data_IF_438071219039
#
_entry.id   IF_438071219039
#
_cell.length_a   1.000
_cell.length_b   1.000
_cell.length_c   1.000
_cell.angle_alpha   90.00
_cell.angle_beta   90.00
_cell.angle_gamma   90.00
#
_symmetry.space_group_name_H-M   'P 1'
#
loop_
_entity.id
_entity.type
_entity.pdbx_description
1 polymer ?
#
# COMPACT_ATOMS: atom_id res chain seq x y z
N UNK A 1 -5.61 -9.67 27.07
CA UNK A 1 -5.37 -8.49 25.89
C UNK A 1 -3.96 -8.06 25.96
N UNK A 2 -3.67 -7.73 24.56
CA UNK A 2 -2.23 -7.40 24.53
C UNK A 2 -1.72 -5.75 24.73
N UNK A 3 -1.15 -5.37 25.37
CA UNK A 3 -0.83 -4.56 25.97
C UNK A 3 -0.40 -3.70 24.61
N UNK A 4 -1.50 -3.01 23.89
CA UNK A 4 -0.92 -2.27 22.85
C UNK A 4 -0.42 -0.76 23.36
N UNK A 5 0.96 -0.46 23.09
CA UNK A 5 1.26 0.95 22.90
C UNK A 5 0.77 1.51 21.73
N UNK A 6 0.25 2.98 22.87
CA UNK A 6 -0.89 3.76 21.60
C UNK A 6 0.35 5.19 21.86
N UNK A 7 0.74 5.49 20.81
CA UNK A 7 1.91 6.58 20.31
C UNK A 7 1.22 7.38 18.94
N UNK A 8 1.61 8.98 19.57
CA UNK A 8 1.27 9.99 19.00
C UNK A 8 1.54 9.75 17.46
N UNK A 9 0.90 10.93 16.49
CA UNK A 9 1.60 10.78 15.04
C UNK A 9 2.72 11.28 14.98
N UNK A 10 3.25 12.51 15.65
CA UNK A 10 4.36 12.94 15.43
C UNK A 10 5.63 12.73 15.59
N UNK A 11 5.38 12.17 17.38
CA UNK A 11 6.42 10.95 17.88
C UNK A 11 6.70 10.01 17.33
N UNK A 12 5.75 9.48 16.39
CA UNK A 12 6.26 7.99 15.65
C UNK A 12 6.88 8.32 14.84
N UNK A 13 6.54 9.51 13.63
CA UNK A 13 6.95 9.82 12.70
C UNK A 13 8.57 9.87 12.98
N UNK A 14 8.85 10.92 14.26
CA UNK A 14 10.33 11.19 14.74
C UNK A 14 11.01 10.13 14.87
N UNK A 15 10.88 9.40 15.39
CA UNK A 15 11.19 7.86 16.17
C UNK A 15 11.54 6.90 14.65
N UNK A 16 10.69 6.82 13.79
CA UNK A 16 10.47 6.38 12.31
C UNK A 16 11.80 6.82 11.57
N UNK A 17 11.65 7.92 11.92
CA UNK A 17 12.76 8.89 10.91
C UNK A 17 14.12 8.63 10.92
N UNK A 18 14.67 8.66 12.64
CA UNK A 18 15.53 8.53 13.49
C UNK A 18 16.03 7.25 12.35
N UNK A 19 15.51 6.20 12.50
CA UNK A 19 16.11 4.61 11.82
C UNK A 19 16.29 4.53 10.36
N UNK A 20 15.13 5.34 9.96
CA UNK A 20 16.01 5.58 7.97
C UNK A 20 17.28 6.03 7.91
N UNK A 21 17.31 7.51 8.69
CA UNK A 21 18.49 8.11 8.58
C UNK A 21 19.84 7.59 9.03
N UNK A 22 19.56 6.52 10.36
CA UNK A 22 20.87 5.67 10.75
C UNK A 22 21.20 5.06 9.75
N UNK A 23 20.11 4.72 9.03
CA UNK A 23 20.26 3.60 7.67
C UNK A 23 21.23 4.32 6.84
N UNK A 24 21.29 5.49 6.80
CA UNK A 24 22.01 6.33 5.36
C UNK A 24 20.88 7.02 4.91
N UNK A 25 20.00 7.26 4.96
CA UNK A 25 19.01 8.35 4.12
C UNK A 25 19.00 9.69 4.57
N UNK A 26 19.04 10.46 3.70
CA UNK A 26 18.69 11.76 3.91
C UNK A 26 17.33 12.38 4.77
N UNK A 27 17.59 13.38 5.43
CA UNK A 27 16.35 14.29 5.98
C UNK A 27 15.00 14.06 4.98
N UNK A 28 15.42 14.37 3.65
CA UNK A 28 13.89 14.60 2.92
C UNK A 28 13.82 13.00 2.86
N UNK A 29 14.44 11.79 2.53
CA UNK A 29 14.05 10.25 2.16
C UNK A 29 13.66 10.25 3.43
N UNK A 30 13.62 9.97 4.75
CA UNK A 30 13.66 9.35 6.22
C UNK A 30 11.90 10.60 6.58
N UNK A 31 11.76 11.53 5.85
CA UNK A 31 10.53 12.31 6.43
C UNK A 31 9.67 11.49 5.20
N UNK A 32 9.57 11.38 3.96
CA UNK A 32 8.78 10.95 3.20
C UNK A 32 8.35 9.18 3.50
N UNK A 33 9.53 8.45 4.12
CA UNK A 33 9.15 7.61 4.14
C UNK A 33 8.41 7.01 5.66
N UNK A 34 8.64 8.09 6.61
CA UNK A 34 7.75 8.16 7.80
C UNK A 34 6.52 8.35 7.77
N UNK A 35 6.54 9.44 7.09
CA UNK A 35 5.13 10.06 7.00
C UNK A 35 4.49 9.43 6.40
N UNK A 36 4.69 8.35 5.14
CA UNK A 36 3.83 7.66 4.39
C UNK A 36 3.54 6.35 5.50
N UNK A 37 4.37 6.28 6.20
CA UNK A 37 4.54 4.70 7.10
C UNK A 37 3.31 4.89 8.00
N UNK A 38 3.47 6.23 8.68
CA UNK A 38 2.05 6.61 9.99
C UNK A 38 1.17 7.32 9.65
N UNK A 39 1.15 7.73 8.02
CA UNK A 39 -0.06 7.84 7.25
C UNK A 39 -0.89 6.54 7.07
N UNK A 40 -0.42 5.93 7.23
CA UNK A 40 -1.31 4.40 6.57
C UNK A 40 -1.14 3.71 7.87
N UNK A 41 -0.46 3.75 9.01
CA UNK A 41 -1.24 3.47 10.81
C UNK A 41 -2.73 4.27 10.79
N UNK A 42 -2.60 5.86 10.67
CA UNK A 42 -3.15 6.61 10.78
C UNK A 42 -5.24 5.93 9.91
N UNK A 43 -4.47 5.71 8.84
CA UNK A 43 -6.02 5.48 8.15
C UNK A 43 -6.08 3.63 8.23
N UNK A 44 -5.85 3.21 9.57
CA UNK A 44 -5.89 1.71 9.96
C UNK A 44 -5.01 0.58 8.60
N UNK A 45 -4.30 0.71 7.90
CA UNK A 45 -3.66 -0.18 7.33
C UNK A 45 -2.06 -0.33 7.61
N UNK A 46 -2.58 -0.43 9.27
CA UNK A 46 -1.19 -1.26 9.82
C UNK A 46 0.03 -2.50 9.13
N UNK A 47 -1.00 -3.05 8.02
CA UNK A 47 0.05 -3.91 7.51
C UNK A 47 1.33 -2.82 6.49
N UNK A 48 0.82 -1.86 6.06
CA UNK A 48 1.91 -1.02 5.07
C UNK A 48 2.25 0.51 6.14
N UNK A 49 2.38 0.35 7.42
CA UNK A 49 2.17 1.10 8.44
C UNK A 49 3.83 0.83 8.54
N UNK A 50 4.61 1.76 9.97
CA UNK A 50 5.43 1.20 10.70
C UNK A 50 6.12 -0.17 11.10
N UNK A 51 5.14 -1.27 10.75
CA UNK A 51 5.32 -2.54 11.05
C UNK A 51 6.15 -3.28 10.00
N UNK A 52 6.57 -2.62 8.53
CA UNK A 52 7.49 -2.22 7.48
C UNK A 52 8.75 -2.09 7.75
N UNK A 53 9.33 -1.22 9.16
CA UNK A 53 10.40 -0.78 9.22
C UNK A 53 11.51 -1.84 9.42
N UNK A 54 11.31 -2.95 10.21
CA UNK A 54 12.22 -4.14 10.37
C UNK A 54 12.81 -5.31 8.34
N UNK A 55 11.35 -4.75 7.78
CA UNK A 55 11.79 -5.05 6.21
C UNK A 55 12.46 -4.24 5.78
N UNK A 56 12.32 -3.11 5.51
CA UNK A 56 13.12 -2.26 4.98
C UNK A 56 14.34 -2.28 5.70
N UNK A 57 14.76 -2.24 7.04
CA UNK A 57 16.18 -2.09 7.37
C UNK A 57 16.67 -3.42 6.82
N UNK A 58 16.15 -4.58 6.79
CA UNK A 58 17.27 -5.94 6.60
C UNK A 58 17.19 -5.63 4.96
N UNK A 59 16.35 -5.27 4.09
CA UNK A 59 16.24 -4.99 2.74
C UNK A 59 17.59 -3.87 1.96
N UNK A 60 17.89 -2.78 3.05
CA UNK A 60 18.98 -1.96 2.89
C UNK A 60 20.48 -2.45 3.32
N UNK A 61 19.99 -3.70 3.96
CA UNK A 61 21.64 -4.68 4.98
C UNK A 61 22.12 -5.56 3.63
N UNK A 62 20.88 -6.13 3.59
CA UNK A 62 20.74 -7.16 2.04
C UNK A 62 21.56 -6.42 0.54
N UNK A 63 21.39 -5.28 0.38
CA UNK A 63 21.51 -4.59 -0.95
C UNK A 63 20.33 -4.70 -1.71
N UNK A 64 18.94 -5.30 -1.18
CA UNK A 64 17.87 -5.38 -1.94
C UNK A 64 16.92 -3.77 -1.61
N UNK A 65 17.75 -3.16 -1.39
CA UNK A 65 16.78 -1.27 -0.99
C UNK A 65 18.20 -0.58 -1.40
N UNK A 66 18.34 0.08 -2.16
CA UNK A 66 19.13 1.36 -2.60
C UNK A 66 18.73 2.50 -2.02
N UNK A 67 19.50 3.01 -0.70
CA UNK A 67 18.81 4.62 -0.20
C UNK A 67 19.30 6.01 -1.12
N UNK A 68 18.48 6.77 -0.59
CA UNK A 68 19.05 8.29 -1.85
C UNK A 68 18.65 7.31 -3.08
N UNK A 69 17.81 6.88 -3.59
CA UNK A 69 17.39 6.90 -4.92
C UNK A 69 16.10 7.99 -5.58
N UNK A 70 16.10 8.20 -6.25
CA UNK A 70 15.08 9.02 -7.31
C UNK A 70 15.04 8.38 -8.54
N UNK A 71 13.59 8.75 -9.23
CA UNK A 71 12.62 8.16 -10.32
C UNK A 71 14.25 8.55 -11.39
N UNK A 72 14.38 7.48 -12.55
CA UNK A 72 14.83 7.52 -13.48
C UNK A 72 13.85 7.69 -14.54
N UNK A 73 13.86 9.10 -15.44
CA UNK A 73 12.93 8.85 -16.54
C UNK A 73 13.48 8.19 -17.44
N UNK A 74 12.75 7.49 -18.36
CA UNK A 74 13.65 6.20 -19.04
C UNK A 74 12.48 6.61 -20.98
N UNK A 75 11.27 7.00 -20.68
CA UNK A 75 11.41 7.74 -21.54
C UNK A 75 9.67 8.52 -20.84
N UNK A 76 9.71 9.94 -21.65
CA UNK A 76 8.76 11.02 -21.37
C UNK A 76 8.49 11.67 -23.36
N UNK A 77 7.43 11.65 -23.14
CA UNK A 77 6.37 11.98 -24.66
C UNK A 77 4.90 13.13 -24.14
N UNK A 78 5.51 13.57 -22.98
CA UNK A 78 4.19 14.51 -22.55
C UNK A 78 3.55 13.40 -21.57
N UNK A 79 2.18 12.67 -22.63
CA UNK A 79 1.01 12.14 -22.10
C UNK A 79 1.64 10.61 -21.53
N UNK A 80 2.75 10.31 -22.42
CA UNK A 80 3.30 8.93 -21.78
C UNK A 80 4.69 8.98 -20.86
N UNK A 81 4.33 8.54 -19.72
CA UNK A 81 5.38 8.44 -19.00
C UNK A 81 6.56 6.84 -18.39
N UNK A 82 7.43 6.62 -19.02
CA UNK A 82 8.28 5.60 -18.28
C UNK A 82 9.19 5.71 -17.62
N UNK A 83 9.17 5.06 -15.84
CA UNK A 83 9.98 5.63 -15.41
C UNK A 83 10.75 4.10 -14.19
N UNK A 84 11.74 4.48 -14.49
CA UNK A 84 12.46 3.08 -13.33
C UNK A 84 12.86 3.81 -11.70
N UNK A 85 12.75 2.97 -11.04
CA UNK A 85 12.80 3.48 -9.23
C UNK A 85 13.69 3.01 -8.83
N UNK A 86 14.72 2.29 -9.15
CA UNK A 86 16.19 1.82 -9.17
C UNK A 86 16.14 1.12 -7.78
N UNK A 87 15.23 0.03 -7.23
CA UNK A 87 15.04 -0.01 -5.99
C UNK A 87 14.96 0.72 -4.91
N UNK A 88 15.06 2.44 -5.16
CA UNK A 88 15.17 2.98 -3.91
C UNK A 88 13.72 3.04 -3.17
N UNK A 89 13.55 3.56 -2.09
CA UNK A 89 12.60 3.45 -1.18
C UNK A 89 11.35 4.14 -1.75
N UNK A 90 10.25 2.78 -2.10
CA UNK A 90 8.96 3.33 -2.70
C UNK A 90 8.03 4.66 -2.14
N UNK A 91 8.41 5.03 -0.69
CA UNK A 91 7.69 5.99 -0.34
C UNK A 91 8.77 7.85 -1.64
N UNK A 92 9.43 7.45 -1.82
CA UNK A 92 10.35 8.46 -2.42
C UNK A 92 9.73 8.71 -3.75
N UNK A 93 10.23 7.48 -3.83
CA UNK A 93 9.74 6.67 -5.80
C UNK A 93 8.37 7.02 -6.32
N UNK A 94 7.32 6.65 -5.44
CA UNK A 94 6.06 7.02 -5.44
C UNK A 94 5.50 8.58 -5.94
N UNK A 95 5.77 8.76 -4.79
CA UNK A 95 5.84 10.79 -4.71
C UNK A 95 6.07 11.10 -6.03
N UNK A 96 7.33 11.06 -5.83
CA UNK A 96 7.96 11.53 -7.57
C UNK A 96 7.21 11.10 -8.82
N UNK A 97 7.30 10.40 -9.30
CA UNK A 97 6.18 9.31 -10.19
C UNK A 97 5.15 10.19 -10.08
N UNK A 98 4.62 10.63 -8.93
CA UNK A 98 2.99 10.88 -9.12
C UNK A 98 3.04 12.58 -9.54
N UNK A 99 4.17 12.87 -8.67
CA UNK A 99 4.47 14.37 -9.19
C UNK A 99 4.49 14.78 -10.31
N UNK A 100 5.47 13.99 -11.45
CA UNK A 100 5.89 14.19 -12.34
C UNK A 100 4.46 14.01 -13.44
N UNK A 101 3.70 12.91 -13.19
CA UNK A 101 2.71 12.38 -13.86
C UNK A 101 1.22 13.16 -13.64
N UNK A 102 1.10 13.89 -12.43
CA UNK A 102 0.26 15.20 -12.79
C UNK A 102 0.68 16.64 -13.34
N UNK A 103 1.81 16.69 -13.50
CA UNK A 103 2.30 17.90 -13.92
C UNK A 103 2.26 17.62 -15.61
N UNK A 104 1.94 16.30 -16.11
CA UNK A 104 2.02 15.84 -17.80
C UNK A 104 0.52 15.76 -17.93
N UNK A 105 -0.57 14.91 -16.58
CA UNK A 105 -1.77 15.24 -17.06
C UNK A 105 -2.35 16.45 -17.04
N UNK A 106 -2.22 17.84 -16.50
CA UNK A 106 -2.59 19.04 -16.58
C UNK A 106 -1.88 19.53 -17.75
N UNK A 107 -0.79 19.08 -18.04
CA UNK A 107 -0.82 20.13 -19.25
C UNK A 107 -1.22 18.79 -20.67
N UNK A 108 -1.49 17.74 -20.77
CA UNK A 108 -2.16 16.94 -22.21
C UNK A 108 -3.23 16.31 -21.35
N UNK A 109 -3.76 16.99 -20.43
CA UNK A 109 -5.51 16.20 -20.18
C UNK A 109 -5.03 15.06 -19.84
N UNK A 110 -4.31 14.41 -20.15
CA UNK A 110 -3.87 12.70 -19.44
C UNK A 110 -2.26 12.72 -19.46
N UNK A 111 -1.94 11.92 -18.23
CA UNK A 111 -0.81 10.88 -18.28
C UNK A 111 -0.99 9.47 -17.70
N UNK A 112 -0.53 8.45 -19.16
CA UNK A 112 -0.60 7.28 -18.76
C UNK A 112 1.58 7.24 -17.71
N UNK A 113 1.41 6.49 -16.83
CA UNK A 113 2.93 6.14 -16.42
C UNK A 113 2.94 4.78 -15.82
N UNK A 114 3.97 4.34 -16.56
CA UNK A 114 4.59 3.15 -16.33
C UNK A 114 5.73 3.04 -14.91
N UNK A 115 5.46 2.94 -13.89
CA UNK A 115 6.78 2.41 -12.87
C UNK A 115 6.80 1.28 -12.73
N UNK A 116 8.44 1.46 -13.08
CA UNK A 116 9.20 -0.31 -12.32
C UNK A 116 10.08 0.09 -11.37
N UNK A 117 10.70 -1.59 -10.98
CA UNK A 117 11.91 -1.54 -10.10
C UNK A 117 11.80 -0.74 -9.21
N UNK A 118 10.25 0.20 -8.40
CA UNK A 118 10.34 0.56 -6.93
C UNK A 118 10.37 -0.16 -5.96
N UNK A 119 11.34 -0.08 -4.64
CA UNK A 119 10.53 -1.19 -3.65
C UNK A 119 9.16 -0.53 -2.99
N UNK A 120 8.91 -1.32 -1.81
CA UNK A 120 7.63 -1.38 -1.88
C UNK A 120 7.38 -0.01 -1.78
N UNK A 121 6.03 0.53 -2.43
CA UNK A 121 4.79 1.44 -2.38
C UNK A 121 4.38 2.36 -1.44
N UNK A 122 4.32 0.84 -0.56
CA UNK A 122 2.96 1.44 0.69
C UNK A 122 1.64 1.17 0.33
N UNK A 123 0.70 1.91 0.84
CA UNK A 123 -0.36 1.74 0.68
C UNK A 123 -0.95 2.76 -0.95
N UNK A 124 -1.39 1.75 -1.67
CA UNK A 124 -1.53 2.65 -3.01
C UNK A 124 -2.48 3.61 -3.18
N UNK A 125 -3.77 3.96 -2.10
CA UNK A 125 -4.50 5.12 -1.97
C UNK A 125 -3.89 6.64 -1.60
N UNK A 126 -2.57 6.09 -1.15
CA UNK A 126 -1.63 7.61 -1.20
C UNK A 126 -1.40 8.05 -2.20
N UNK A 127 -1.30 7.13 -3.26
CA UNK A 127 -0.85 7.45 -4.56
C UNK A 127 -1.71 8.51 -5.58
N UNK A 128 -3.15 7.81 -5.37
CA UNK A 128 -4.18 8.32 -5.27
C UNK A 128 -4.97 9.85 -5.03
N UNK A 129 -4.69 10.12 -3.66
CA UNK A 129 -4.96 11.20 -2.51
C UNK A 129 -4.00 12.03 -3.05
N UNK A 130 -2.81 11.81 -3.80
CA UNK A 130 -1.87 12.83 -3.93
C UNK A 130 -2.34 13.30 -5.39
N UNK A 131 -2.67 12.62 -6.46
CA UNK A 131 -3.65 13.19 -7.66
C UNK A 131 -4.49 13.82 -7.04
N UNK A 132 -5.29 13.62 -6.33
CA UNK A 132 -6.86 14.41 -5.99
C UNK A 132 -6.20 15.78 -5.34
N UNK A 133 -5.41 15.69 -4.42
CA UNK A 133 -4.95 16.83 -4.52
C UNK A 133 -4.20 18.07 -5.43
N UNK A 134 -4.08 17.56 -6.52
CA UNK A 134 -4.19 18.39 -7.88
C UNK A 134 -5.62 18.59 -8.64
N UNK A 135 -6.51 18.11 -8.23
CA UNK A 135 -7.77 17.62 -8.71
C UNK A 135 -8.13 16.72 -10.05
N UNK A 136 -6.83 15.79 -9.59
CA UNK A 136 -7.02 15.04 -11.38
C UNK A 136 -7.87 13.42 -10.32
N UNK A 137 -8.45 12.47 -11.46
CA UNK A 137 -8.71 11.35 -11.45
C UNK A 137 -7.51 10.11 -11.87
N UNK A 138 -7.43 9.18 -10.97
CA UNK A 138 -6.20 8.17 -11.16
C UNK A 138 -6.92 6.88 -11.04
N UNK A 139 -6.22 6.28 -11.68
CA UNK A 139 -6.42 5.08 -11.86
C UNK A 139 -5.17 3.90 -11.80
N UNK A 140 -4.89 3.15 -10.20
CA UNK A 140 -3.69 2.05 -10.50
C UNK A 140 -3.81 0.85 -10.69
N UNK A 141 -2.57 -0.19 -11.23
CA UNK A 141 -2.74 -1.15 -11.64
C UNK A 141 -1.58 -1.41 -10.32
N UNK A 142 -1.11 -2.61 -9.90
CA UNK A 142 0.03 -2.71 -9.11
C UNK A 142 0.83 -3.73 -9.18
N UNK A 143 1.70 -4.15 -9.09
CA UNK A 143 2.14 -5.90 -9.26
C UNK A 143 2.96 -5.80 -8.03
N UNK A 144 2.95 -7.34 -7.19
CA UNK A 144 3.93 -7.02 -6.17
C UNK A 144 4.94 -8.13 -6.41
N UNK A 145 6.17 -7.97 -6.40
CA UNK A 145 7.03 -9.21 -6.45
C UNK A 145 7.88 -9.28 -5.17
N UNK A 146 7.37 -10.41 -4.90
CA UNK A 146 8.04 -11.37 -3.43
C UNK A 146 7.29 -12.62 -3.38
N UNK A 147 7.73 -13.62 -2.26
CA UNK A 147 7.21 -14.68 -2.16
C UNK A 147 5.47 -14.70 -2.68
N UNK A 148 5.29 -16.02 -3.65
CA UNK A 148 3.84 -15.64 -4.05
C UNK A 148 3.35 -15.92 -2.84
N UNK A 149 2.12 -15.25 -2.49
CA UNK A 149 1.36 -15.46 -1.42
C UNK A 149 0.09 -16.01 -1.36
N UNK A 150 -0.38 -15.65 -2.68
CA UNK A 150 -2.41 -15.27 -3.23
C UNK A 150 -2.26 -16.53 -4.31
N UNK A 151 -3.02 -17.46 -4.35
CA UNK A 151 -3.86 -18.90 -5.29
C UNK A 151 -4.13 -18.10 -5.96
N UNK A 152 -4.33 -18.62 -7.47
CA UNK A 152 -5.13 -17.98 -8.38
C UNK A 152 -6.57 -18.59 -8.60
N UNK A 153 -7.47 -18.33 -8.60
CA UNK A 153 -8.88 -19.28 -8.90
C UNK A 153 -8.85 -20.93 -8.89
N UNK A 154 -9.38 -21.69 -8.23
CA UNK A 154 -8.70 -22.64 -9.01
C UNK A 154 -7.58 -23.52 -8.90
N UNK A 155 -6.63 -22.87 -8.47
CA UNK A 155 -5.60 -23.51 -7.57
C UNK A 155 -5.42 -23.84 -6.50
N UNK A 156 -4.17 -25.01 -6.05
CA UNK A 156 -3.85 -24.96 -5.10
C UNK A 156 -2.60 -24.29 -3.98
N UNK A 157 -1.66 -23.47 -4.81
CA UNK A 157 -0.36 -22.60 -3.99
C UNK A 157 -0.52 -21.42 -4.49
N UNK A 158 0.50 -20.54 -3.89
CA UNK A 158 0.54 -19.04 -3.84
C UNK A 158 1.04 -19.10 -5.56
N UNK A 159 0.59 -18.09 -6.43
CA UNK A 159 1.48 -17.47 -7.72
C UNK A 159 1.77 -15.88 -7.83
N UNK A 160 0.66 -15.42 -7.50
CA UNK A 160 1.15 -13.99 -7.30
C UNK A 160 1.21 -13.34 -5.92
N UNK A 161 1.05 -12.16 -6.22
CA UNK A 161 1.60 -11.00 -4.55
C UNK A 161 -0.06 -10.84 -4.56
N UNK A 162 -0.58 -9.82 -3.61
CA UNK A 162 -1.68 -9.25 -3.37
C UNK A 162 -2.31 -8.45 -4.62
N UNK A 163 -1.38 -7.58 -5.27
CA UNK A 163 -1.82 -6.76 -6.15
C UNK A 163 -2.59 -5.75 -6.47
N UNK A 164 -2.68 -4.71 -5.30
CA UNK A 164 -3.55 -4.05 -5.53
C UNK A 164 -3.91 -3.19 -6.76
N UNK A 165 -5.13 -2.74 -6.39
CA UNK A 165 -6.04 -2.03 -7.68
C UNK A 165 -6.05 -0.68 -6.65
N UNK A 166 -6.50 0.77 -7.47
CA UNK A 166 -6.79 1.91 -6.93
C UNK A 166 -6.95 2.79 -7.48
N UNK A 167 -8.12 3.51 -7.27
CA UNK A 167 -8.90 4.69 -8.35
C UNK A 167 -8.82 6.14 -7.03
N UNK A 168 -8.81 6.86 -7.62
CA UNK A 168 -9.07 8.26 -7.03
C UNK A 168 -10.13 9.08 -7.65
N UNK A 169 -11.15 9.44 -7.15
CA UNK A 169 -12.03 10.46 -7.84
C UNK A 169 -11.87 11.92 -6.93
N UNK A 170 -11.40 13.30 -7.46
CA UNK A 170 -12.12 13.95 -6.73
C UNK A 170 -13.11 14.49 -6.43
N UNK A 171 -13.89 15.34 -5.28
CA UNK A 171 -15.04 16.40 -4.97
C UNK A 171 -14.64 17.72 -4.33
N UNK A 172 -14.81 18.52 -5.28
CA UNK A 172 -14.58 20.36 -4.90
C UNK A 172 -15.29 20.14 -3.65
N UNK A 173 -14.18 20.60 -2.19
CA UNK A 173 -15.09 21.08 -1.45
C UNK A 173 -15.50 20.19 -0.41
N UNK A 174 -15.27 18.79 -0.87
CA UNK A 174 -15.83 18.06 0.03
C UNK A 174 -14.47 16.45 0.04
N UNK A 175 -15.08 15.54 0.88
CA UNK A 175 -13.68 14.52 1.05
C UNK A 175 -13.89 13.41 -0.48
N UNK A 176 -12.75 13.06 -0.80
CA UNK A 176 -12.61 12.39 -2.30
C UNK A 176 -13.17 10.79 -1.80
N UNK A 177 -13.54 10.45 -3.21
CA UNK A 177 -13.67 8.66 -3.27
C UNK A 177 -12.33 8.31 -3.39
N UNK A 178 -11.73 7.61 -2.26
CA UNK A 178 -10.67 6.62 -2.83
C UNK A 178 -10.97 4.82 -2.78
N UNK A 179 -11.02 4.31 -3.70
CA UNK A 179 -11.18 2.84 -3.61
C UNK A 179 -9.66 1.99 -3.96
N UNK A 180 -9.29 1.71 -2.48
CA UNK A 180 -7.93 0.95 -2.49
C UNK A 180 -8.25 -0.06 -1.89
N UNK A 181 -7.74 -1.04 -2.88
CA UNK A 181 -8.00 -2.86 -1.85
C UNK A 181 -6.89 -3.95 -2.79
N UNK A 182 -6.77 -4.55 -1.91
CA UNK A 182 -6.18 -5.72 -2.58
C UNK A 182 -6.49 -6.64 -3.15
N UNK A 183 -6.39 -7.13 -3.91
CA UNK A 183 -7.12 -8.62 -5.10
C UNK A 183 -6.89 -9.86 -4.09
N UNK A 184 -6.10 -10.05 -3.05
CA UNK A 184 -6.78 -11.24 -2.36
C UNK A 184 -7.39 -11.25 -0.91
N UNK A 185 -8.30 -11.52 -0.56
CA UNK A 185 -9.10 -12.04 0.33
C UNK A 185 -8.91 -11.31 1.33
N UNK A 186 -7.77 -11.38 2.03
CA UNK A 186 -7.13 -10.64 2.88
C UNK A 186 -5.64 -9.68 2.78
N UNK A 187 -5.56 -9.08 3.38
CA UNK A 187 -3.63 -8.91 3.52
C UNK A 187 -2.93 -9.81 4.22
N UNK A 188 -1.99 -9.84 3.19
CA UNK A 188 -1.17 -10.73 4.26
C UNK A 188 -0.40 -10.42 6.14
N UNK A 189 -0.73 -9.03 6.39
CA UNK A 189 0.00 -8.79 7.64
C UNK A 189 -1.42 -9.08 8.39
N UNK A 190 -2.32 -8.78 7.98
CA UNK A 190 -3.96 -9.39 8.73
C UNK A 190 -3.37 -10.73 9.09
N UNK A 191 -3.20 -11.70 8.02
CA UNK A 191 -3.66 -12.90 8.61
C UNK A 191 -1.93 -13.09 9.78
N UNK A 192 -0.57 -12.97 9.46
CA UNK A 192 0.12 -12.86 10.65
C UNK A 192 -0.32 -12.41 11.81
N UNK A 193 -0.57 -11.28 12.04
CA UNK A 193 -1.55 -10.35 13.25
C UNK A 193 -2.36 -11.64 13.93
N UNK A 194 -3.00 -12.63 13.52
CA UNK A 194 -3.93 -13.42 13.35
C UNK A 194 -3.20 -14.66 14.31
N UNK A 195 -2.16 -15.29 12.88
CA UNK A 195 -1.25 -15.97 14.00
C UNK A 195 -0.73 -15.51 15.25
N UNK A 196 -0.24 -14.33 15.18
CA UNK A 196 0.33 -14.03 16.50
C UNK A 196 -0.47 -14.24 18.02
N UNK A 197 -1.54 -14.13 17.65
CA UNK A 197 -2.96 -14.15 18.52
C UNK A 197 -3.43 -15.33 18.73
N UNK A 198 -3.18 -16.47 18.07
CA UNK A 198 -3.47 -17.51 17.96
C UNK A 198 -4.98 -17.61 17.46
N UNK A 199 -5.68 -16.75 16.98
CA UNK A 199 -6.92 -16.77 16.30
C UNK A 199 -6.92 -17.25 14.93
N UNK A 200 -8.24 -17.76 14.28
CA UNK A 200 -8.45 -18.47 13.38
C UNK A 200 -8.82 -17.60 12.31
N UNK A 201 -8.62 -17.30 11.31
CA UNK A 201 -9.74 -16.86 10.02
C UNK A 201 -10.56 -17.02 9.44
N UNK A 202 -11.32 -16.70 8.93
CA UNK A 202 -12.59 -16.63 8.27
C UNK A 202 -12.72 -17.89 7.34
N UNK A 203 -13.54 -18.47 7.01
CA UNK A 203 -14.09 -19.58 6.12
C UNK A 203 -13.56 -18.75 4.87
N UNK A 204 -13.18 -20.02 4.43
CA UNK A 204 -12.91 -19.55 2.33
C UNK A 204 -11.92 -18.02 2.61
N UNK A 205 -10.96 -18.32 3.57
CA UNK A 205 -10.14 -16.65 3.40
C UNK A 205 -8.81 -17.76 2.52
N UNK A 206 -8.19 -18.79 3.35
CA UNK A 206 -6.51 -19.77 2.93
C UNK A 206 -7.11 -20.83 2.63
N UNK A 207 -5.87 -21.16 1.52
CA UNK A 207 -5.62 -22.69 1.65
C UNK A 207 -4.47 -23.27 2.57
N UNK A 208 -4.44 -24.50 3.10
CA UNK A 208 -3.31 -25.19 3.51
C UNK A 208 -2.22 -25.69 2.73
N UNK A 209 -1.08 -25.64 2.59
CA UNK A 209 -0.04 -26.30 1.79
C UNK A 209 -0.63 -27.46 1.06
N UNK A 210 -1.58 -28.20 0.80
CA UNK A 210 -2.02 -29.05 0.50
C UNK A 210 -3.37 -29.12 -0.99
N UNK A 211 -3.56 -27.19 -0.72
CA UNK A 211 -4.50 -26.43 -1.30
C UNK A 211 -5.84 -26.88 -0.89
N UNK A 212 -5.89 -27.48 0.61
CA UNK A 212 -7.28 -27.71 0.48
C UNK A 212 -8.13 -26.70 2.12
N UNK A 213 -8.99 -26.36 2.18
CA UNK A 213 -9.58 -25.23 3.30
C UNK A 213 -9.18 -25.37 4.35
N UNK A 214 -8.88 -24.12 4.70
CA UNK A 214 -8.26 -23.71 6.38
C UNK A 214 -8.46 -22.74 6.88
N UNK A 215 -8.72 -22.49 8.17
CA UNK A 215 -8.75 -21.18 8.77
C UNK A 215 -7.75 -20.95 9.88
N UNK A 216 -6.41 -22.02 9.73
CA UNK A 216 -5.22 -21.61 10.51
C UNK A 216 -4.39 -20.66 9.81
N UNK A 217 -4.25 -19.49 10.12
CA UNK A 217 -3.43 -18.67 10.05
C UNK A 217 -1.89 -18.98 9.16
N UNK A 218 -1.56 -20.24 10.23
CA UNK A 218 0.25 -20.37 10.05
C UNK A 218 0.89 -20.95 8.43
N UNK A 219 -0.34 -21.47 8.05
CA UNK A 219 0.08 -21.71 6.78
C UNK A 219 0.12 -20.28 5.67
N UNK A 220 0.13 -18.98 6.24
CA UNK A 220 0.18 -17.71 5.05
C UNK A 220 1.43 -17.32 5.76
N UNK A 221 2.21 -17.92 6.95
CA UNK A 221 3.25 -17.34 8.08
C UNK A 221 4.62 -18.14 8.31
N UNK A 222 4.51 -19.63 8.28
CA UNK A 222 5.47 -20.58 8.38
C UNK A 222 5.17 -21.51 7.78
N UNK A 223 6.76 -22.33 7.44
CA UNK A 223 6.64 -23.16 6.29
C UNK A 223 5.86 -24.43 7.00
N UNK A 224 5.10 -25.75 5.84
CA UNK A 224 5.19 -25.13 5.17
C UNK A 224 3.62 -24.35 4.55
N UNK A 225 4.05 -23.52 3.68
CA UNK A 225 3.30 -22.74 3.30
C UNK A 225 2.16 -23.21 2.31
N UNK A 226 0.95 -22.50 2.40
CA UNK A 226 0.04 -22.31 1.95
C UNK A 226 -0.45 -21.35 1.00
N UNK A 227 -1.63 -20.89 0.74
CA UNK A 227 -1.79 -19.23 0.21
C UNK A 227 -3.19 -18.77 1.03
N UNK A 228 -3.09 -17.57 -0.03
CA UNK A 228 -4.28 -16.67 0.53
C UNK A 228 -5.34 -16.58 -0.97
N UNK A 229 -6.59 -16.64 -0.37
CA UNK A 229 -7.37 -16.83 -1.52
C UNK A 229 -7.53 -15.03 -2.19
N UNK A 230 -8.12 -15.24 -3.69
CA UNK A 230 -8.67 -14.44 -4.35
C UNK A 230 -10.13 -13.47 -3.55
N UNK A 231 -10.33 -12.49 -3.73
CA UNK A 231 -11.72 -11.36 -3.16
C UNK A 231 -12.19 -11.94 -4.41
N UNK A 232 -13.78 -12.30 -4.12
CA UNK A 232 -14.68 -12.62 -5.43
C UNK A 232 -14.43 -13.34 -6.11
N UNK A 233 -13.87 -14.74 -5.54
CA UNK A 233 -13.38 -15.98 -6.50
C UNK A 233 -12.65 -15.60 -8.02
N UNK A 234 -13.38 -15.80 -9.30
CA UNK A 234 -12.45 -15.61 -10.34
C UNK A 234 -12.27 -13.66 -10.71
N UNK A 235 -13.12 -12.73 -10.13
CA UNK A 235 -13.17 -11.77 -10.13
C UNK A 235 -11.59 -11.50 -9.75
N UNK A 236 -11.58 -11.42 -8.34
CA UNK A 236 -10.18 -11.19 -7.72
C UNK A 236 -8.85 -11.39 -8.60
N UNK A 237 -9.06 -13.08 -9.27
CA UNK A 237 -8.13 -13.58 -9.38
C UNK A 237 -8.01 -13.18 -10.95
N UNK A 238 -8.78 -13.00 -11.38
CA UNK A 238 -9.04 -12.22 -12.92
C UNK A 238 -8.11 -11.08 -12.68
N UNK A 239 -8.68 -9.70 -11.66
CA UNK A 239 -7.62 -8.50 -11.89
C UNK A 239 -6.79 -8.32 -11.06
N UNK A 240 -6.00 -9.76 -10.06
CA UNK A 240 -4.85 -10.10 -9.75
C UNK A 240 -4.01 -10.47 -11.10
N UNK A 241 -4.05 -11.07 -11.72
CA UNK A 241 -4.02 -11.36 -13.38
C UNK A 241 -3.32 -10.02 -14.50
N UNK A 242 -4.23 -9.28 -14.48
CA UNK A 242 -4.19 -8.11 -14.93
C UNK A 242 -3.15 -7.31 -13.84
N UNK A 243 -3.67 -6.74 -12.89
CA UNK A 243 -2.41 -6.12 -12.14
C UNK A 243 -1.07 -6.53 -12.36
N UNK A 244 -0.80 -7.35 -12.19
CA UNK A 244 0.60 -7.90 -12.83
C UNK A 244 0.93 -8.28 -13.43
N UNK A 245 0.26 -7.57 -15.14
CA UNK A 245 0.41 -7.60 -16.34
C UNK A 245 1.13 -6.10 -16.91
N UNK A 246 -0.41 -5.36 -16.01
CA UNK A 246 -0.51 -4.17 -16.42
C UNK A 246 0.75 -3.26 -15.35
N UNK A 247 0.69 -3.33 -14.23
CA UNK A 247 1.98 -3.08 -12.93
C UNK A 247 3.56 -3.37 -13.40
N UNK A 248 3.42 -4.46 -13.80
CA UNK A 248 4.66 -5.31 -14.02
C UNK A 248 5.26 -4.92 -15.65
N UNK A 249 4.81 -6.33 -16.51
CA UNK A 249 5.38 -6.50 -17.56
C UNK A 249 4.66 -4.76 -18.25
N UNK A 250 3.95 -4.74 -18.54
CA UNK A 250 3.48 -3.13 -19.25
C UNK A 250 4.41 -1.96 -18.92
N UNK A 251 4.64 -1.87 -17.86
CA UNK A 251 5.54 -0.72 -17.00
C UNK A 251 6.95 -1.22 -17.10
N UNK A 252 7.42 -1.98 -17.84
CA UNK A 252 8.70 -2.06 -18.27
C UNK A 252 9.64 -2.52 -17.31
N UNK A 253 8.54 -3.48 -15.93
CA UNK A 253 9.32 -4.25 -14.67
C UNK A 253 9.05 -5.75 -14.95
N UNK A 254 9.16 -6.30 -13.89
CA UNK A 254 9.31 -7.91 -14.20
C UNK A 254 7.98 -8.40 -13.74
N UNK A 255 7.50 -9.49 -13.60
CA UNK A 255 6.45 -10.33 -13.22
C UNK A 255 6.72 -11.17 -12.24
N UNK A 256 6.13 -12.02 -11.43
CA UNK A 256 6.58 -13.19 -10.34
C UNK A 256 6.38 -14.65 -11.93
N UNK A 257 7.74 -14.47 -11.12
CA UNK A 257 8.36 -15.92 -12.15
C UNK A 257 9.04 -17.04 -11.33
N UNK A 258 8.25 -17.57 -9.88
CA UNK A 258 8.79 -18.68 -9.03
C UNK A 258 9.46 -18.08 -7.50
N UNK A 259 10.02 -18.29 -6.69
CA UNK A 259 10.38 -18.01 -5.47
C UNK A 259 11.16 -17.16 -5.93
N UNK A 260 11.51 -16.16 -5.00
CA UNK A 260 12.39 -15.51 -4.57
C UNK A 260 13.84 -15.49 -4.82
N UNK A 261 14.46 -15.02 -5.42
CA UNK A 261 15.65 -14.84 -5.21
C UNK A 261 17.14 -14.96 -3.98
N UNK A 262 15.79 -15.18 -2.85
CA UNK A 262 16.49 -15.20 -1.45
C UNK A 262 17.27 -13.67 -1.15
N UNK A 263 17.32 -12.74 -1.74
CA UNK A 263 17.27 -11.42 -1.71
C UNK A 263 15.95 -10.43 -0.95
N UNK A 264 16.06 -10.28 -0.11
CA UNK A 264 14.86 -10.30 0.85
C UNK A 264 13.85 -8.31 0.39
N UNK A 265 13.64 -8.62 -0.86
CA UNK A 265 13.19 -7.35 -1.79
C UNK A 265 11.77 -7.70 -1.40
N UNK A 266 10.57 -6.29 -1.95
CA UNK A 266 9.44 -6.58 -2.30
C UNK A 266 9.65 -5.70 -3.52
N UNK A 267 9.66 -5.86 -4.71
CA UNK A 267 9.56 -5.02 -6.09
C UNK A 267 8.28 -4.43 -6.19
N UNK A 268 8.07 -3.16 -6.48
CA UNK A 268 6.39 -2.77 -7.07
C UNK A 268 6.92 -2.30 -8.53
N UNK A 269 6.36 -2.75 -9.04
CA UNK A 269 5.82 -2.34 -10.42
C UNK A 269 4.58 -1.22 -10.15
N UNK A 270 3.65 -0.07 -11.27
CA UNK A 270 2.51 0.69 -11.36
C UNK A 270 2.44 1.28 -12.58
N UNK A 271 0.96 0.90 -13.23
CA UNK A 271 0.47 1.17 -14.06
C UNK A 271 -0.11 2.43 -13.77
N UNK A 272 -0.44 3.97 -13.73
CA UNK A 272 -1.09 4.85 -13.64
C UNK A 272 -1.79 5.19 -14.57
N UNK A 273 -2.94 5.60 -14.57
CA UNK A 273 -3.35 6.39 -15.82
C UNK A 273 -4.07 7.71 -15.19
N UNK A 274 -3.59 8.86 -15.43
CA UNK A 274 -4.34 10.53 -14.93
C UNK A 274 -5.06 10.92 -15.47
N UNK A 275 -5.72 11.75 -14.86
CA UNK A 275 -6.92 12.31 -15.87
C UNK A 275 -7.26 13.59 -15.33
N UNK A 276 -7.12 14.14 -16.49
CA UNK A 276 -7.50 16.05 -15.73
C UNK A 276 -8.58 16.11 -16.27
N UNK A 277 -10.09 16.11 -15.13
CA UNK A 277 -11.34 16.03 -15.84
C UNK A 277 -11.61 17.65 -16.53
N UNK A 278 -11.19 18.62 -16.32
CA UNK A 278 -11.35 20.21 -16.95
C UNK A 278 -10.76 19.94 -18.50
N UNK A 279 -9.41 19.15 -18.62
CA UNK A 279 -9.16 18.95 -19.87
C UNK A 279 -9.78 18.01 -21.13
N UNK A 280 -10.73 17.41 -20.32
CA UNK A 280 -11.27 16.24 -20.91
C UNK A 280 -12.86 17.35 -21.47
N UNK A 281 -12.85 18.02 -20.62
CA UNK A 281 -14.38 19.29 -21.08
C UNK A 281 -15.54 18.81 -19.99
N UNK A 282 -15.17 17.85 -19.04
CA UNK A 282 -16.28 17.23 -18.49
C UNK A 282 -16.35 17.25 -16.84
N UNK A 283 -15.52 18.42 -16.15
CA UNK A 283 -15.40 18.74 -14.93
C UNK A 283 -16.84 18.93 -13.84
N UNK A 284 -17.41 19.94 -14.60
CA UNK A 284 -19.18 20.48 -13.93
C UNK A 284 -19.64 19.28 -13.90
N UNK A 285 -19.82 18.69 -14.89
CA UNK A 285 -20.54 17.58 -15.38
C UNK A 285 -20.08 16.24 -14.11
N UNK A 286 -19.00 15.71 -14.61
CA UNK A 286 -18.57 15.01 -13.34
C UNK A 286 -18.70 15.38 -11.80
N UNK A 287 -18.65 17.02 -10.91
CA UNK A 287 -19.10 17.20 -10.11
C UNK A 287 -20.62 16.95 -9.87
N UNK A 288 -21.15 16.96 -10.68
CA UNK A 288 -22.87 16.55 -10.46
C UNK A 288 -23.53 15.95 -10.61
N UNK A 289 -23.01 14.56 -11.50
CA UNK A 289 -22.92 13.39 -11.41
C UNK A 289 -22.79 13.04 -10.16
N UNK A 290 -21.49 12.87 -9.44
CA UNK A 290 -20.78 11.90 -8.73
C UNK A 290 -21.62 12.41 -7.62
N UNK A 291 -21.88 13.95 -7.24
CA UNK A 291 -22.51 14.16 -6.14
C UNK A 291 -24.22 13.71 -5.87
N UNK A 292 -24.98 13.62 -7.13
CA UNK A 292 -26.36 12.95 -7.52
C UNK A 292 -26.26 11.17 -7.04
N UNK A 293 -24.76 10.38 -7.40
CA UNK A 293 -24.57 9.33 -7.54
C UNK A 293 -24.82 8.68 -6.07
N UNK A 294 -24.16 9.81 -5.55
CA UNK A 294 -23.35 9.42 -4.00
C UNK A 294 -24.94 9.67 -3.52
N UNK A 295 -25.29 11.07 -3.31
CA UNK A 295 -26.88 11.04 -2.90
C UNK A 295 -27.79 9.61 -2.44
N UNK A 296 -27.84 9.04 -3.93
CA UNK A 296 -28.44 7.83 -4.16
C UNK A 296 -28.42 6.83 -3.40
N UNK A 297 -26.94 6.80 -3.76
CA UNK A 297 -25.95 5.45 -2.96
C UNK A 297 -26.43 5.10 -1.26
N UNK A 298 -25.80 6.29 -1.22
CA UNK A 298 -25.64 6.56 0.42
C UNK A 298 -27.39 6.72 1.28
N UNK A 299 -28.29 6.79 0.43
CA UNK A 299 -29.69 7.32 0.47
C UNK A 299 -30.34 5.73 1.02
N UNK A 300 -29.89 4.41 0.35
CA UNK A 300 -29.99 3.25 0.80
C UNK A 300 -30.70 2.95 2.14
N UNK A 301 -31.58 2.28 2.64
CA UNK A 301 -31.16 2.14 3.71
C UNK A 301 -30.38 0.69 4.59
N UNK A 302 -29.92 1.46 5.22
CA UNK A 302 -28.66 0.56 6.19
C UNK A 302 -29.04 -1.39 6.54
N UNK A 303 -28.16 -2.00 6.15
CA UNK A 303 -28.84 -3.10 6.28
C UNK A 303 -28.87 -3.68 7.60
N UNK A 304 -29.40 -4.25 8.65
CA UNK A 304 -29.66 -4.58 9.83
C UNK A 304 -28.33 -4.80 10.57
N UNK A 305 -27.74 -4.21 11.85
CA UNK A 305 -26.36 -4.14 12.45
C UNK A 305 -25.69 -2.83 11.81
N UNK A 306 -25.81 -2.37 10.80
CA UNK A 306 -24.82 -1.27 9.84
C UNK A 306 -25.46 -0.09 10.13
N UNK A 307 -24.44 0.96 10.46
CA UNK A 307 -25.32 2.15 10.88
C UNK A 307 -25.16 3.21 9.32
N UNK A 308 -24.89 3.24 8.72
CA UNK A 308 -24.76 3.81 7.82
C UNK A 308 -24.17 3.26 6.39
N UNK A 309 -24.71 3.58 5.25
CA UNK A 309 -24.02 3.30 3.84
C UNK A 309 -22.74 4.12 3.15
N UNK A 310 -21.54 3.51 3.44
CA UNK A 310 -20.02 4.38 3.31
C UNK A 310 -19.85 4.64 1.98
N UNK A 311 -19.18 5.43 1.77
CA UNK A 311 -18.58 5.56 0.18
C UNK A 311 -16.47 5.02 0.75
N UNK A 312 -16.35 4.91 -0.60
CA UNK A 312 -14.90 4.17 -0.72
C UNK A 312 -14.31 5.58 0.17
N UNK A 313 -12.89 4.89 1.01
CA UNK A 313 -12.39 6.11 1.23
C UNK A 313 -12.92 6.74 2.97
N UNK A 314 -14.55 6.41 2.67
CA UNK A 314 -14.91 6.51 3.78
C UNK A 314 -14.40 6.04 5.65
N UNK A 315 -14.07 4.95 5.38
CA UNK A 315 -13.63 4.10 6.87
C UNK A 315 -12.19 4.39 7.07
N UNK A 316 -11.33 4.85 6.07
CA UNK A 316 -9.85 5.41 6.11
C UNK A 316 -9.90 6.80 7.26
N UNK A 317 -10.46 7.60 6.38
CA UNK A 317 -10.79 8.97 7.03
C UNK A 317 -11.26 9.02 8.39
N UNK A 318 -12.64 8.37 8.70
CA UNK A 318 -13.01 7.83 10.36
C UNK A 318 -12.15 7.57 10.86
N UNK A 319 -11.29 6.67 10.73
CA UNK A 319 -10.24 5.96 11.42
C UNK A 319 -9.07 6.65 11.71
N UNK A 320 -8.19 7.63 10.64
CA UNK A 320 -7.80 8.74 10.96
C UNK A 320 -7.83 9.64 11.95
N UNK A 321 -9.35 10.07 11.95
CA UNK A 321 -9.62 11.49 13.20
C UNK A 321 -9.78 10.76 13.93
N UNK A 322 -9.64 9.75 14.21
CA UNK A 322 -9.80 8.50 15.58
C UNK A 322 -8.42 8.69 16.36
N UNK A 323 -7.72 8.33 15.47
CA UNK A 323 -6.22 8.15 15.31
C UNK A 323 -5.62 9.35 15.24
N UNK A 324 -5.85 10.20 15.18
CA UNK A 324 -5.53 11.58 15.58
C UNK A 324 -5.12 12.04 17.06
N UNK A 325 -6.33 11.69 17.28
CA UNK A 325 -7.29 12.26 18.70
C UNK A 325 -6.15 11.44 19.97
N UNK A 326 -6.99 9.83 19.83
CA UNK A 326 -6.28 9.14 20.54
C UNK A 326 -4.79 8.25 20.66
N UNK A 327 -3.92 8.71 19.61
CA UNK A 327 -3.03 7.53 18.92
C UNK A 327 -3.16 6.70 18.39
N UNK A 328 -2.12 6.49 17.93
CA UNK A 328 -1.71 5.13 17.40
C UNK A 328 -1.34 3.70 17.86
N UNK A 329 -2.39 2.48 17.96
CA UNK A 329 -2.15 1.59 18.93
C UNK A 329 -0.74 0.95 17.96
N UNK A 330 0.40 0.75 18.70
CA UNK A 330 1.61 -0.42 18.15
C UNK A 330 1.26 -1.84 18.69
N UNK A 331 1.19 -2.79 18.20
CA UNK A 331 1.17 -4.10 19.18
C UNK A 331 3.37 -4.33 19.58
N UNK A 332 2.80 -5.40 20.89
CA UNK A 332 4.16 -5.12 21.59
C UNK A 332 5.26 -5.39 20.66
N UNK A 333 5.05 -6.93 19.77
CA UNK A 333 5.78 -7.51 19.17
C UNK A 333 6.65 -6.66 18.19
N UNK A 334 5.65 -5.98 16.90
CA UNK A 334 5.82 -5.02 16.43
C UNK A 334 6.73 -3.83 17.03
N UNK A 335 6.35 -3.36 17.63
CA UNK A 335 6.98 -2.51 18.74
C UNK A 335 8.82 -3.28 18.39
N UNK A 336 8.66 -4.07 19.28
CA UNK A 336 10.17 -4.35 19.94
C UNK A 336 10.78 -4.90 18.43
N UNK A 337 10.10 -5.47 17.41
CA UNK A 337 10.68 -5.87 15.99
C UNK A 337 11.33 -3.94 15.31
N UNK A 338 10.58 -2.73 15.68
CA UNK A 338 11.22 -1.89 15.33
C UNK A 338 12.64 -1.21 15.58
N UNK A 339 12.20 -1.42 17.44
CA UNK A 339 13.75 -1.11 18.24
C UNK A 339 14.69 -2.06 17.75
N UNK A 340 14.71 -3.52 17.49
CA UNK A 340 15.67 -4.24 16.83
C UNK A 340 16.30 -3.97 15.49
N UNK A 341 15.69 -3.58 14.80
CA UNK A 341 16.03 -2.62 13.33
C UNK A 341 16.39 -1.64 13.30
N UNK A 342 16.29 -0.48 14.56
CA UNK A 342 17.10 0.45 14.91
C UNK A 342 18.65 0.20 15.07
N UNK A 343 18.62 -1.03 15.99
CA UNK A 343 19.68 -0.87 16.78
C UNK A 343 20.50 -1.80 15.72
N UNK A 344 20.36 -2.04 14.35
CA UNK A 344 20.68 -2.83 13.30
C UNK A 344 21.59 -2.03 12.73
N UNK A 345 21.21 -0.34 12.59
CA UNK A 345 21.70 1.02 12.37
C UNK A 345 22.38 1.25 13.23
N UNK A 346 22.77 0.73 14.22
CA UNK A 346 23.73 1.53 15.47
C UNK A 346 22.70 2.78 16.53
N UNK A 347 21.02 2.43 15.95
CA UNK A 347 20.48 4.01 17.00
C UNK A 347 20.49 2.91 17.96
N UNK A 348 20.56 3.07 19.08
CA UNK A 348 20.50 3.03 20.76
C UNK A 348 18.51 2.60 20.84
N UNK A 349 18.23 1.86 21.18
CA UNK A 349 16.97 1.41 21.92
C UNK A 349 16.12 2.46 22.82
N UNK A 350 16.72 2.62 23.78
CA UNK A 350 16.46 3.94 24.61
C UNK A 350 16.25 5.58 23.71
N UNK A 351 17.01 5.92 23.05
CA UNK A 351 17.06 6.83 22.39
C UNK A 351 15.47 6.51 21.41
N UNK A 352 14.90 5.33 20.66
CA UNK A 352 14.25 5.27 19.90
C UNK A 352 12.75 5.36 21.00
N UNK A 353 12.96 5.07 22.30
CA UNK A 353 11.99 5.01 23.42
C UNK A 353 12.28 6.40 23.60
N UNK A 354 12.52 7.72 24.12
CA UNK A 354 12.09 8.55 24.21
C UNK A 354 11.59 9.10 23.39
N UNK A 355 12.08 9.34 22.24
CA UNK A 355 11.64 9.95 21.10
C UNK A 355 10.28 9.85 20.93
N UNK A 356 9.93 8.80 20.67
CA UNK A 356 8.30 7.94 20.20
C UNK A 356 7.32 8.45 21.82
N UNK A 357 8.10 8.78 22.74
CA UNK A 357 7.45 9.31 24.31
C UNK A 357 7.18 8.01 25.22
#
# INVERSE_FOLDING_TARGET
>A
MADYRTIKAQPLIEAISAIVKAGGSTDREAELVSTNLVEANLKGHDSHGVGMIPRYVQSVTTGGLAVNQHVKIVLDTGPLLTLDGLTGYGQVIGHEAMELAAERAKRNGVCLVGLSNSHHIGRIGHWAEQCIDHGLVSIHFVNVISRPIVAPWGGSDGRHGTNPFCVGVPRAGKDPIVLDFATSRIAQGKTRVAHNKGVELEPGTIIDNEGKPTTNPRYTVIPPHGAILPFGEHKGSGLALVCEILGGALSGGQVVKGPSDGKYNVLNGMLSIIIDPTKLGTAENLAREVESFIAWHTGSPPAPGVDKVKIAGEPERETKKKRLAEGIPVDPTTWRDILLAGKTFGLDEATIEKIAG
#
